data_IF_763960870451
#
_entry.id   IF_763960870451
#
_cell.length_a   1.000
_cell.length_b   1.000
_cell.length_c   1.000
_cell.angle_alpha   90.00
_cell.angle_beta   90.00
_cell.angle_gamma   90.00
#
_symmetry.space_group_name_H-M   'P 1'
#
loop_
_entity.id
_entity.type
_entity.pdbx_description
1 polymer ?
#
# COMPACT_ATOMS: atom_id res chain seq x y z
N UNK A 1 -12.30 -6.75 -51.34
CA UNK A 1 -12.80 -6.56 -50.26
C UNK A 1 -11.81 -7.38 -49.45
N UNK A 2 -10.77 -6.73 -48.79
CA UNK A 2 -10.22 -7.71 -47.60
C UNK A 2 -10.18 -7.44 -46.44
N UNK A 3 -10.94 -7.88 -45.26
CA UNK A 3 -11.18 -7.60 -43.47
C UNK A 3 -9.39 -7.59 -42.97
N UNK A 4 -9.52 -6.70 -42.20
CA UNK A 4 -8.03 -7.16 -41.20
C UNK A 4 -8.52 -8.17 -40.12
N UNK A 5 -7.54 -9.01 -39.85
CA UNK A 5 -7.74 -9.51 -38.77
C UNK A 5 -7.17 -9.20 -37.51
N UNK A 6 -7.71 -9.27 -36.32
CA UNK A 6 -6.73 -8.96 -35.05
C UNK A 6 -5.96 -9.96 -34.64
N UNK A 7 -4.67 -8.82 -33.91
CA UNK A 7 -3.87 -9.70 -33.67
C UNK A 7 -3.76 -9.65 -32.39
N UNK A 8 -3.98 -9.92 -31.40
CA UNK A 8 -4.08 -9.88 -29.85
C UNK A 8 -4.66 -10.30 -28.71
N UNK A 9 -3.85 -11.06 -28.15
CA UNK A 9 -4.51 -11.57 -27.16
C UNK A 9 -3.42 -13.37 -26.95
N UNK A 10 -2.26 -13.30 -26.58
CA UNK A 10 -1.13 -14.37 -26.56
C UNK A 10 0.11 -13.72 -25.09
N UNK A 11 0.41 -12.41 -25.23
CA UNK A 11 1.40 -11.88 -24.11
C UNK A 11 1.40 -12.25 -22.49
N UNK A 12 0.13 -12.12 -22.35
CA UNK A 12 0.30 -12.50 -20.93
C UNK A 12 0.49 -14.15 -20.19
N UNK A 13 0.20 -15.01 -21.11
CA UNK A 13 0.58 -16.51 -20.92
C UNK A 13 2.43 -16.61 -20.80
N UNK A 14 3.26 -15.69 -21.51
CA UNK A 14 4.95 -16.51 -22.01
C UNK A 14 5.47 -15.18 -21.71
N UNK A 15 5.90 -14.67 -20.67
CA UNK A 15 7.48 -14.55 -20.12
C UNK A 15 7.62 -14.35 -18.66
N UNK A 16 8.82 -14.89 -18.37
CA UNK A 16 9.79 -14.62 -17.54
C UNK A 16 10.91 -15.98 -17.98
N UNK A 17 12.01 -15.73 -18.65
CA UNK A 17 12.86 -16.83 -18.65
C UNK A 17 13.40 -16.40 -17.68
N UNK A 18 14.43 -17.72 -17.01
CA UNK A 18 14.84 -17.57 -15.70
C UNK A 18 16.26 -17.65 -15.08
N UNK A 19 16.64 -16.48 -16.35
CA UNK A 19 17.83 -15.75 -16.19
C UNK A 19 18.69 -15.16 -15.68
N UNK A 20 18.21 -14.05 -15.61
CA UNK A 20 18.93 -12.65 -15.00
C UNK A 20 19.03 -12.83 -13.21
N UNK A 21 19.50 -13.77 -12.74
CA UNK A 21 19.68 -13.83 -11.33
C UNK A 21 21.07 -14.03 -11.09
N UNK A 22 22.24 -13.77 -12.42
CA UNK A 22 23.59 -14.22 -11.87
C UNK A 22 24.32 -12.84 -11.90
N UNK A 23 24.65 -12.48 -10.60
CA UNK A 23 26.13 -11.66 -10.60
C UNK A 23 25.77 -10.77 -9.50
N UNK A 24 25.97 -10.66 -8.22
CA UNK A 24 26.03 -10.09 -7.34
C UNK A 24 27.70 -9.47 -7.17
N UNK A 25 27.76 -7.79 -7.37
CA UNK A 25 29.20 -7.24 -7.39
C UNK A 25 29.57 -7.24 -6.33
N UNK A 26 30.37 -7.23 -5.81
CA UNK A 26 30.65 -7.50 -4.29
C UNK A 26 31.39 -5.89 -3.65
N UNK A 27 30.74 -5.37 -2.54
CA UNK A 27 30.32 -3.96 -2.13
C UNK A 27 32.06 -3.51 -2.04
N UNK A 28 32.50 -2.72 -2.97
CA UNK A 28 33.79 -1.57 -3.12
C UNK A 28 33.02 0.20 -2.51
N UNK A 29 33.73 -0.44 -0.90
CA UNK A 29 33.63 0.98 -0.14
C UNK A 29 34.19 1.66 -0.39
N UNK A 30 33.20 3.02 -0.77
CA UNK A 30 33.66 4.86 -0.98
C UNK A 30 33.57 5.45 0.45
N UNK A 31 34.54 6.08 0.57
CA UNK A 31 34.65 6.73 1.80
C UNK A 31 33.36 7.99 2.10
N UNK A 32 32.87 8.63 2.94
CA UNK A 32 31.95 9.48 3.54
C UNK A 32 32.74 10.76 3.42
N UNK A 33 32.73 11.87 2.72
CA UNK A 33 33.46 12.85 3.19
C UNK A 33 32.23 14.17 3.14
N UNK A 34 31.86 13.98 4.49
CA UNK A 34 31.49 15.50 5.47
C UNK A 34 31.92 16.98 4.09
N UNK A 35 30.72 17.75 4.04
CA UNK A 35 30.56 19.04 3.66
C UNK A 35 29.94 19.96 4.92
N UNK A 36 30.35 20.90 4.84
CA UNK A 36 29.90 21.68 6.14
C UNK A 36 28.92 22.57 5.39
N UNK A 37 27.81 22.66 6.72
CA UNK A 37 26.39 24.00 6.25
C UNK A 37 26.85 24.92 6.75
N UNK A 38 26.81 25.99 5.74
CA UNK A 38 26.72 27.30 6.15
C UNK A 38 25.33 28.37 5.50
N UNK A 39 24.39 28.70 5.69
CA UNK A 39 23.71 29.94 5.85
C UNK A 39 23.40 30.73 4.65
N UNK A 40 22.35 30.91 3.97
CA UNK A 40 21.63 32.30 4.07
C UNK A 40 20.20 32.33 3.32
N UNK A 41 19.61 32.47 3.68
CA UNK A 41 18.25 33.46 3.59
C UNK A 41 18.04 34.00 2.24
N UNK A 42 16.90 33.64 1.76
CA UNK A 42 15.49 34.37 0.59
C UNK A 42 16.05 35.91 0.06
N UNK A 43 15.86 36.33 -1.11
CA UNK A 43 15.69 37.57 -1.44
C UNK A 43 14.53 37.54 -2.25
N UNK A 44 13.69 38.56 -2.08
CA UNK A 44 12.77 38.97 -3.38
C UNK A 44 13.07 40.51 -3.88
N UNK A 45 13.23 40.10 -5.46
CA UNK A 45 12.90 41.02 -6.37
C UNK A 45 12.85 42.85 -5.97
N UNK A 46 13.77 43.92 -6.33
CA UNK A 46 13.41 44.86 -6.67
C UNK A 46 13.73 44.97 -8.37
N UNK A 47 12.68 45.74 -8.78
CA UNK A 47 12.95 46.31 -10.09
C UNK A 47 13.89 47.31 -10.71
N UNK A 48 14.22 47.61 -11.23
CA UNK A 48 15.37 48.44 -12.36
C UNK A 48 14.49 49.77 -11.63
N UNK A 49 14.93 50.92 -11.78
CA UNK A 49 15.18 52.35 -12.97
C UNK A 49 16.16 52.95 -12.20
N UNK A 50 17.02 53.67 -13.57
CA UNK A 50 18.07 54.76 -13.13
C UNK A 50 17.64 56.01 -12.75
N UNK A 51 18.39 57.21 -12.43
CA UNK A 51 18.20 58.43 -12.57
C UNK A 51 19.53 59.38 -12.77
N UNK A 52 19.53 60.04 -14.17
CA UNK A 52 20.77 60.54 -13.98
C UNK A 52 20.48 62.38 -13.19
N UNK A 53 21.61 62.86 -13.42
CA UNK A 53 21.24 64.19 -12.40
C UNK A 53 20.63 65.27 -12.77
N UNK A 54 20.95 66.29 -11.58
CA UNK A 54 20.84 67.38 -11.73
C UNK A 54 19.32 67.81 -10.56
N UNK A 55 19.38 68.88 -9.77
CA UNK A 55 18.35 68.93 -8.58
C UNK A 55 17.09 69.58 -8.48
N UNK A 56 16.40 69.58 -7.89
CA UNK A 56 15.34 70.68 -6.75
C UNK A 56 14.58 69.53 -5.70
N UNK A 57 14.69 70.01 -4.95
CA UNK A 57 13.60 69.50 -3.46
C UNK A 57 12.77 70.36 -3.99
N UNK A 58 11.60 69.70 -3.99
CA UNK A 58 10.40 69.91 -3.68
C UNK A 58 9.61 69.12 -2.33
N UNK A 59 9.10 69.82 -1.32
CA UNK A 59 8.30 68.81 -0.25
C UNK A 59 7.12 69.21 -0.37
N UNK A 60 6.19 68.06 -0.54
CA UNK A 60 4.97 67.59 -0.13
C UNK A 60 4.45 67.69 0.84
N UNK A 61 3.04 68.10 1.42
CA UNK A 61 2.98 67.55 2.64
C UNK A 61 1.89 66.03 3.11
N UNK A 62 2.18 65.39 3.59
CA UNK A 62 1.81 63.84 3.59
C UNK A 62 0.33 63.94 4.55
N UNK A 63 -0.49 63.79 3.39
CA UNK A 63 -2.12 63.19 3.87
C UNK A 63 -2.30 61.72 4.41
N UNK A 64 -2.61 61.91 5.67
CA UNK A 64 -2.47 60.37 6.32
C UNK A 64 -3.76 59.63 5.62
N UNK A 65 -3.84 58.85 5.10
CA UNK A 65 -4.70 57.86 4.19
C UNK A 65 -5.18 56.89 5.21
N UNK A 66 -6.42 57.22 5.80
CA UNK A 66 -7.02 56.12 6.76
C UNK A 66 -6.86 54.82 6.02
N UNK A 67 -6.89 53.72 5.96
CA UNK A 67 -6.58 52.45 5.28
C UNK A 67 -8.05 51.67 6.22
N UNK A 68 -9.24 51.82 5.32
CA UNK A 68 -10.23 51.15 5.84
C UNK A 68 -9.87 49.66 5.53
N UNK A 69 -10.27 49.06 7.02
CA UNK A 69 -9.96 47.37 7.29
C UNK A 69 -11.15 46.79 5.79
N UNK A 70 -10.52 46.15 5.14
CA UNK A 70 -11.03 45.36 4.45
C UNK A 70 -10.98 44.01 5.14
N UNK A 71 -12.33 43.66 5.37
CA UNK A 71 -12.54 42.53 6.10
C UNK A 71 -12.55 41.13 4.88
N UNK A 72 -11.63 40.29 4.98
CA UNK A 72 -11.63 39.50 4.43
C UNK A 72 -12.32 38.40 4.43
N UNK A 73 -13.33 37.67 3.86
CA UNK A 73 -14.64 36.93 3.87
C UNK A 73 -13.50 35.84 4.42
N UNK A 74 -14.24 34.97 5.53
CA UNK A 74 -13.16 33.68 5.62
C UNK A 74 -14.40 32.86 5.22
N UNK A 75 -13.33 32.06 3.60
CA UNK A 75 -13.51 31.06 3.31
C UNK A 75 -13.62 29.70 3.99
N UNK A 76 -14.30 29.69 4.73
CA UNK A 76 -14.31 28.14 5.31
C UNK A 76 -14.40 26.82 4.23
N UNK A 77 -13.02 26.54 4.17
CA UNK A 77 -12.26 25.34 3.45
C UNK A 77 -13.56 24.05 4.86
N UNK A 78 -14.06 23.40 3.75
CA UNK A 78 -14.85 22.87 4.43
C UNK A 78 -13.78 21.62 4.38
N UNK A 79 -13.39 20.88 5.37
CA UNK A 79 -12.30 19.84 5.74
C UNK A 79 -13.20 18.54 4.93
N UNK A 80 -12.95 17.83 4.00
CA UNK A 80 -13.55 17.09 3.73
C UNK A 80 -12.97 16.05 4.08
N UNK A 81 -13.82 15.45 5.13
CA UNK A 81 -13.62 14.48 5.97
C UNK A 81 -13.08 13.00 5.08
N UNK A 82 -11.57 13.27 5.46
CA UNK A 82 -10.96 12.22 4.40
C UNK A 82 -11.08 10.80 5.30
N UNK A 83 -11.88 9.97 4.55
CA UNK A 83 -12.17 8.17 5.52
C UNK A 83 -10.56 8.11 5.91
N UNK A 84 -10.33 7.58 7.02
CA UNK A 84 -9.33 6.90 7.93
C UNK A 84 -9.17 5.69 7.02
N UNK A 85 -7.56 6.14 6.44
CA UNK A 85 -6.62 5.12 5.63
C UNK A 85 -6.72 3.89 5.87
N UNK A 86 -7.29 2.66 4.89
CA UNK A 86 -7.11 1.24 5.14
C UNK A 86 -6.15 0.88 4.28
N UNK A 87 -5.03 0.37 4.91
CA UNK A 87 -3.68 -0.62 4.31
C UNK A 87 -4.74 -1.95 3.50
N UNK A 88 -4.31 -2.00 1.60
CA UNK A 88 -5.03 -3.00 1.25
C UNK A 88 -4.79 -4.33 1.55
N UNK A 89 -3.44 -4.72 2.54
CA UNK A 89 -3.10 -5.64 3.48
C UNK A 89 -4.10 -6.55 4.14
N UNK A 90 -4.70 -5.28 4.96
CA UNK A 90 -5.41 -5.15 6.11
C UNK A 90 -6.77 -6.55 5.37
N UNK A 91 -7.48 -5.73 3.86
CA UNK A 91 -8.70 -6.54 3.79
C UNK A 91 -7.90 -8.13 3.70
N UNK A 92 -7.09 -8.79 3.06
CA UNK A 92 -6.09 -9.74 3.07
C UNK A 92 -6.15 -10.51 4.29
N UNK A 93 -5.89 -9.65 5.13
CA UNK A 93 -5.48 -10.12 6.58
C UNK A 93 -7.26 -10.41 7.38
N UNK A 94 -7.86 -9.77 6.93
CA UNK A 94 -9.54 -9.54 7.93
C UNK A 94 -10.22 -11.02 7.41
N UNK A 95 -10.24 -10.93 5.43
CA UNK A 95 -10.80 -12.08 4.92
C UNK A 95 -10.38 -13.14 5.29
N UNK A 96 -9.02 -13.57 5.90
CA UNK A 96 -8.26 -14.64 6.23
C UNK A 96 -8.69 -15.13 8.05
N UNK A 97 -8.64 -13.50 8.71
CA UNK A 97 -9.37 -13.80 10.53
C UNK A 97 -9.55 -12.60 10.69
N UNK A 98 -10.54 -12.19 11.39
CA UNK A 98 -10.59 -10.81 11.70
C UNK A 98 -9.80 -10.68 13.04
N UNK A 99 -9.57 -11.49 13.89
CA UNK A 99 -8.50 -11.79 15.35
C UNK A 99 -7.00 -11.23 14.63
N UNK A 100 -7.16 -11.86 13.13
CA UNK A 100 -5.35 -12.00 12.76
C UNK A 100 -5.24 -10.11 12.29
N UNK A 101 -6.66 -10.20 11.48
CA UNK A 101 -6.47 -8.42 11.16
C UNK A 101 -5.78 -7.51 12.54
N UNK A 102 -6.75 -7.67 13.41
CA UNK A 102 -6.77 -6.80 14.33
C UNK A 102 -4.90 -6.87 14.96
N UNK A 103 -4.93 -8.31 15.62
CA UNK A 103 -3.49 -8.35 16.09
C UNK A 103 -2.46 -7.83 15.21
N UNK A 104 -2.59 -7.43 13.89
CA UNK A 104 -1.43 -7.34 12.96
C UNK A 104 -1.89 -5.91 12.67
N UNK A 105 -3.05 -4.91 12.84
CA UNK A 105 -3.12 -3.27 12.21
C UNK A 105 -3.26 -2.69 13.84
N UNK A 106 -4.10 -2.95 14.34
CA UNK A 106 -4.39 -2.75 15.88
C UNK A 106 -3.28 -2.72 17.06
N UNK A 107 -3.24 -3.99 17.32
CA UNK A 107 -1.62 -4.60 18.13
C UNK A 107 -0.83 -4.19 17.88
N UNK A 108 -0.08 -4.23 16.51
CA UNK A 108 0.77 -4.05 16.10
C UNK A 108 1.91 -5.06 16.03
N UNK A 109 1.29 -6.58 15.91
CA UNK A 109 2.10 -7.73 16.19
C UNK A 109 2.77 -8.43 14.91
N UNK A 110 3.83 -7.50 14.61
CA UNK A 110 5.21 -8.19 13.62
C UNK A 110 6.33 -9.34 14.71
N UNK A 111 5.24 -10.02 14.65
CA UNK A 111 6.91 -10.86 15.30
C UNK A 111 7.85 -11.40 13.85
N UNK A 112 8.66 -10.86 14.61
CA UNK A 112 10.01 -11.18 13.67
C UNK A 112 10.27 -13.27 13.50
N UNK A 113 9.20 -13.33 12.42
CA UNK A 113 9.08 -14.90 12.60
C UNK A 113 9.93 -15.31 11.25
N UNK A 114 10.63 -16.26 11.43
CA UNK A 114 11.72 -16.67 10.63
C UNK A 114 11.15 -17.17 9.13
N UNK A 115 10.03 -17.17 8.78
CA UNK A 115 9.26 -17.29 8.09
C UNK A 115 8.77 -15.53 6.94
N UNK A 116 8.85 -14.57 7.37
CA UNK A 116 9.23 -13.28 6.65
C UNK A 116 10.93 -13.14 6.62
N UNK A 117 11.59 -13.78 6.76
CA UNK A 117 12.66 -13.36 6.66
C UNK A 117 13.60 -13.89 4.90
N UNK A 118 12.42 -15.21 4.81
CA UNK A 118 12.62 -15.76 3.37
C UNK A 118 11.02 -15.26 2.49
N UNK A 119 10.03 -14.33 2.99
CA UNK A 119 9.44 -13.29 2.24
C UNK A 119 10.12 -12.16 1.93
N UNK A 120 10.90 -11.42 3.03
CA UNK A 120 11.53 -10.43 2.83
C UNK A 120 12.61 -10.30 1.69
N UNK A 121 13.76 -11.37 1.95
CA UNK A 121 14.39 -11.65 1.10
C UNK A 121 14.17 -11.02 -0.23
N UNK A 122 12.99 -11.88 -1.06
CA UNK A 122 12.52 -11.73 -2.35
C UNK A 122 11.34 -10.80 -2.28
N UNK A 123 10.93 -9.67 -1.17
CA UNK A 123 10.35 -8.47 -1.16
C UNK A 123 11.30 -7.43 -1.03
N UNK A 124 12.66 -7.95 -0.82
CA UNK A 124 13.90 -6.64 -0.78
C UNK A 124 14.46 -6.94 -2.50
N UNK A 125 14.03 -7.56 -3.29
CA UNK A 125 14.37 -7.38 -4.30
C UNK A 125 13.22 -6.62 -5.14
N UNK A 126 12.14 -6.60 -4.82
CA UNK A 126 10.49 -6.26 -5.63
C UNK A 126 10.91 -4.67 -4.42
N UNK A 127 11.22 -4.37 -3.71
CA UNK A 127 10.89 -3.67 -2.62
C UNK A 127 11.95 -2.28 -3.15
N UNK A 128 13.12 -2.78 -3.89
CA UNK A 128 13.97 -1.08 -4.69
C UNK A 128 12.79 -0.96 -5.69
N UNK A 129 11.99 0.41 -5.21
CA UNK A 129 11.43 1.13 -6.20
C UNK A 129 12.41 1.07 -7.90
N UNK A 130 12.28 0.96 -8.99
CA UNK A 130 12.56 1.14 -10.19
C UNK A 130 11.65 0.34 -11.12
N UNK A 131 11.58 1.36 -12.41
CA UNK A 131 11.20 1.24 -13.79
C UNK A 131 11.91 0.21 -14.58
N UNK A 132 11.59 -0.40 -15.06
CA UNK A 132 12.11 -1.41 -16.10
C UNK A 132 11.43 -1.84 -17.41
N UNK A 133 11.54 -1.73 -18.72
CA UNK A 133 11.36 -1.71 -20.23
C UNK A 133 11.67 -2.94 -20.26
N UNK A 134 10.76 -3.91 -20.45
CA UNK A 134 10.73 -5.33 -21.04
C UNK A 134 10.28 -5.35 -22.69
N UNK A 135 10.37 -4.80 -23.47
CA UNK A 135 10.19 -4.63 -25.02
C UNK A 135 9.02 -3.48 -24.52
N UNK A 136 7.86 -3.53 -25.24
CA UNK A 136 7.04 -2.68 -24.99
C UNK A 136 6.15 -2.38 -23.62
N UNK A 137 6.43 -3.25 -22.72
CA UNK A 137 6.13 -3.12 -20.97
C UNK A 137 6.49 -2.39 -20.49
N UNK A 138 6.12 -1.33 -19.69
CA UNK A 138 6.89 -1.01 -18.79
C UNK A 138 6.53 -1.53 -17.18
N UNK A 139 7.41 -2.02 -16.50
CA UNK A 139 7.45 -2.46 -15.30
C UNK A 139 7.67 -1.46 -13.95
N UNK A 140 7.17 -1.40 -13.15
CA UNK A 140 6.97 -0.44 -12.05
C UNK A 140 7.06 -1.23 -10.79
N UNK A 141 8.11 -1.56 -10.25
CA UNK A 141 8.04 -2.68 -9.05
C UNK A 141 7.77 -1.23 -7.49
N UNK A 142 7.35 -2.10 -6.45
CA UNK A 142 7.16 -0.97 -4.99
C UNK A 142 6.22 -0.06 -5.36
N UNK A 143 4.89 -0.04 -6.72
CA UNK A 143 4.28 1.55 -6.72
C UNK A 143 3.50 1.33 -5.63
N UNK A 144 3.79 2.81 -4.93
CA UNK A 144 2.49 3.23 -3.99
C UNK A 144 1.24 3.40 -4.76
N UNK A 145 -0.22 2.50 -4.37
CA UNK A 145 -1.12 2.88 -4.22
C UNK A 145 -2.09 3.72 -3.15
N UNK A 146 -3.39 4.79 -3.93
CA UNK A 146 -4.18 4.66 -3.55
C UNK A 146 -5.48 4.58 -4.22
N UNK A 147 -6.73 4.43 -3.16
CA UNK A 147 -8.03 5.03 -3.78
C UNK A 147 -8.72 5.73 -2.66
N UNK A 148 -8.66 6.95 -3.13
CA UNK A 148 -9.64 7.94 -2.01
C UNK A 148 -11.30 7.80 -1.66
N UNK A 149 -11.73 7.47 -3.24
CA UNK A 149 -13.46 7.02 -2.81
C UNK A 149 -13.48 5.66 -1.66
N UNK A 150 -12.87 5.27 -1.94
CA UNK A 150 -12.95 3.81 -0.98
C UNK A 150 -11.73 4.02 0.11
N UNK A 151 -10.91 4.93 0.60
CA UNK A 151 -9.75 5.21 1.57
C UNK A 151 -8.97 4.36 1.98
N UNK A 152 -8.65 2.96 0.71
CA UNK A 152 -7.62 2.81 0.26
C UNK A 152 -6.43 2.77 0.48
N UNK A 153 -5.08 2.48 0.98
CA UNK A 153 -3.79 3.08 0.80
C UNK A 153 -3.14 1.37 0.87
N UNK A 154 -1.67 1.41 0.10
CA UNK A 154 -0.71 0.80 0.53
C UNK A 154 0.08 0.74 -1.11
N UNK A 155 0.78 -0.83 -1.51
CA UNK A 155 2.11 -1.01 -2.09
C UNK A 155 1.54 -2.38 -3.05
N UNK A 156 1.80 -1.77 -4.57
CA UNK A 156 2.04 -3.19 -5.76
C UNK A 156 3.45 -3.81 -5.24
N UNK A 157 3.60 -5.19 -5.19
CA UNK A 157 4.91 -5.57 -5.89
C UNK A 157 5.28 -4.97 -7.33
N UNK A 158 4.49 -5.46 -8.12
CA UNK A 158 4.53 -5.31 -9.03
C UNK A 158 3.46 -4.71 -9.96
N UNK A 159 3.65 -4.04 -10.82
CA UNK A 159 2.75 -3.47 -12.06
C UNK A 159 3.10 -3.26 -13.62
N UNK A 160 2.46 -4.07 -14.34
CA UNK A 160 2.98 -4.05 -15.44
C UNK A 160 1.94 -3.13 -16.37
N UNK A 161 2.60 -2.27 -17.27
CA UNK A 161 2.15 -1.02 -18.06
C UNK A 161 2.20 -1.52 -19.48
N UNK A 162 0.96 -1.62 -20.10
CA UNK A 162 1.18 -1.94 -21.44
C UNK A 162 1.12 -0.30 -22.24
N UNK A 163 1.38 -0.66 -23.44
CA UNK A 163 1.93 0.62 -24.40
C UNK A 163 1.13 1.48 -24.77
N UNK A 164 -0.49 1.06 -24.37
CA UNK A 164 -1.66 1.90 -24.04
C UNK A 164 -1.54 2.76 -22.45
N UNK A 165 -1.05 1.84 -21.85
CA UNK A 165 -0.73 2.62 -20.35
C UNK A 165 -2.14 1.87 -19.90
N UNK A 166 -2.59 1.08 -19.79
CA UNK A 166 -3.72 -0.25 -19.54
C UNK A 166 -1.93 -0.80 -17.94
N UNK A 167 -2.75 -0.86 -16.90
CA UNK A 167 -2.03 -1.27 -15.73
C UNK A 167 -2.37 -2.60 -15.51
N UNK A 168 -1.40 -3.69 -15.34
CA UNK A 168 -1.69 -4.72 -14.80
C UNK A 168 -1.27 -5.57 -13.31
N UNK A 169 -1.25 -5.63 -12.56
CA UNK A 169 -0.99 -5.50 -10.89
C UNK A 169 -0.83 -7.24 -10.86
N UNK A 170 0.34 -7.68 -10.42
CA UNK A 170 1.21 -8.68 -10.18
C UNK A 170 1.45 -8.66 -8.65
N UNK A 171 0.54 -9.48 -8.23
CA UNK A 171 1.00 -9.47 -6.46
C UNK A 171 1.74 -10.96 -6.34
N UNK A 172 2.49 -11.54 -5.51
CA UNK A 172 3.90 -12.41 -5.24
C UNK A 172 3.56 -12.55 -4.41
N UNK A 173 3.54 -14.26 -3.78
CA UNK A 173 2.72 -15.06 -3.14
C UNK A 173 4.27 -15.93 -2.67
N UNK A 174 4.76 -15.89 -1.58
CA UNK A 174 5.97 -16.88 -0.82
C UNK A 174 5.18 -18.04 0.00
N UNK A 175 5.49 -19.03 -0.49
CA UNK A 175 4.97 -20.34 0.27
C UNK A 175 3.81 -21.48 -0.59
N UNK A 176 3.56 -22.29 0.24
CA UNK A 176 2.49 -23.03 -0.75
C UNK A 176 1.14 -22.60 -0.29
N UNK A 177 0.41 -23.34 -2.02
CA UNK A 177 -0.71 -22.61 -2.29
C UNK A 177 -1.38 -22.86 -0.63
N UNK A 178 -2.07 -21.09 -0.58
CA UNK A 178 -3.20 -21.21 0.77
C UNK A 178 -4.63 -21.01 -0.18
N UNK A 179 -5.73 -20.66 0.74
CA UNK A 179 -6.58 -20.47 0.05
C UNK A 179 -6.97 -18.99 -1.33
N UNK A 180 -7.69 -19.27 -1.95
CA UNK A 180 -7.25 -18.26 -3.05
C UNK A 180 -7.80 -17.25 -3.07
N UNK A 181 -9.44 -16.90 -2.08
CA UNK A 181 -10.33 -16.13 -2.13
C UNK A 181 -9.66 -14.64 -1.71
N UNK A 182 -8.49 -14.77 -0.32
CA UNK A 182 -8.01 -13.81 0.22
C UNK A 182 -7.04 -12.91 -0.40
N UNK A 183 -6.19 -13.87 -1.32
CA UNK A 183 -5.22 -13.29 -2.30
C UNK A 183 -5.67 -12.15 -3.45
N UNK A 184 -7.04 -12.94 -3.84
CA UNK A 184 -7.79 -12.43 -4.77
C UNK A 184 -8.15 -11.03 -4.79
N UNK A 185 -8.94 -10.71 -3.56
CA UNK A 185 -9.43 -9.95 -2.71
C UNK A 185 -8.52 -8.79 -2.71
N UNK A 186 -7.21 -8.79 -2.49
CA UNK A 186 -6.11 -7.87 -2.01
C UNK A 186 -5.48 -7.31 -3.81
N UNK A 187 -5.59 -8.52 -4.36
CA UNK A 187 -5.18 -8.15 -6.13
C UNK A 187 -6.47 -7.14 -6.28
N UNK A 188 -7.22 -7.95 -6.00
CA UNK A 188 -8.76 -6.91 -6.75
C UNK A 188 -8.53 -5.20 -6.07
N UNK A 189 -8.45 -5.19 -4.67
CA UNK A 189 -7.60 -3.98 -4.57
C UNK A 189 -6.89 -3.12 -4.90
N UNK A 190 -6.11 -3.63 -5.18
CA UNK A 190 -5.01 -3.07 -6.28
C UNK A 190 -5.29 -2.75 -7.07
N UNK A 191 -6.11 -3.01 -8.14
CA UNK A 191 -6.60 -2.97 -9.21
C UNK A 191 -7.56 -1.90 -8.98
N UNK A 192 -8.31 -1.86 -8.35
CA UNK A 192 -9.20 -0.83 -7.84
C UNK A 192 -8.75 0.98 -7.79
N UNK A 193 -7.62 0.27 -6.84
CA UNK A 193 -6.68 1.72 -6.52
C UNK A 193 -6.07 2.31 -7.85
N UNK A 194 -5.55 1.17 -8.56
CA UNK A 194 -4.67 1.72 -10.02
C UNK A 194 -5.88 1.68 -11.19
N UNK A 195 -6.99 1.70 -10.85
CA UNK A 195 -8.10 2.10 -11.83
C UNK A 195 -8.17 3.73 -11.81
N UNK A 196 -8.54 3.92 -9.78
CA UNK A 196 -9.05 5.22 -9.93
C UNK A 196 -7.18 6.47 -10.30
N UNK A 197 -6.45 5.97 -9.83
CA UNK A 197 -4.94 6.79 -10.20
C UNK A 197 -4.60 6.80 -11.53
N UNK A 198 -5.48 5.59 -12.58
CA UNK A 198 -4.89 5.99 -13.86
C UNK A 198 -5.74 6.41 -14.75
N UNK A 199 -7.09 6.10 -14.53
CA UNK A 199 -8.32 6.21 -15.22
C UNK A 199 -8.73 5.37 -16.40
N UNK A 200 -8.16 4.32 -15.72
CA UNK A 200 -8.75 2.98 -17.00
C UNK A 200 -8.81 2.10 -16.19
N UNK A 201 -10.11 1.13 -16.78
CA UNK A 201 -9.95 -0.16 -16.63
C UNK A 201 -9.43 -0.79 -16.34
N UNK A 202 -8.91 -1.66 -15.07
CA UNK A 202 -8.32 -3.16 -14.97
C UNK A 202 -8.76 -4.59 -14.91
N UNK A 203 -9.51 -5.16 -15.76
CA UNK A 203 -10.23 -6.49 -15.83
C UNK A 203 -9.18 -7.25 -15.29
N UNK A 204 -8.82 -7.44 -15.09
CA UNK A 204 -7.57 -8.49 -14.38
C UNK A 204 -6.13 -8.23 -13.91
N UNK A 205 -5.73 -8.94 -13.08
CA UNK A 205 -4.07 -9.10 -12.63
C UNK A 205 -3.86 -10.37 -12.49
N UNK A 206 -2.52 -11.01 -11.94
CA UNK A 206 -1.99 -12.13 -12.06
C UNK A 206 -1.56 -11.87 -10.21
N UNK A 207 -1.54 -13.12 -10.03
CA UNK A 207 -0.82 -13.67 -8.45
C UNK A 207 0.31 -14.66 -9.12
N UNK A 208 1.29 -14.54 -8.86
CA UNK A 208 2.81 -14.96 -9.15
C UNK A 208 3.29 -16.07 -7.71
N UNK A 209 3.41 -16.99 -7.85
CA UNK A 209 3.45 -18.27 -6.83
C UNK A 209 5.04 -18.69 -7.51
N UNK A 210 5.95 -17.80 -6.20
CA UNK A 210 7.43 -18.51 -6.67
C UNK A 210 7.78 -19.87 -6.52
N UNK A 211 6.84 -20.77 -5.57
CA UNK A 211 7.47 -21.97 -5.76
C UNK A 211 7.61 -23.13 -6.66
N UNK A 212 5.85 -22.70 -7.45
CA UNK A 212 5.80 -22.90 -8.47
C UNK A 212 6.57 -22.15 -9.87
N UNK A 213 6.69 -21.44 -10.29
CA UNK A 213 6.96 -19.95 -10.79
C UNK A 213 5.86 -20.07 -12.36
N UNK A 214 4.54 -20.45 -11.40
CA UNK A 214 3.39 -20.18 -12.16
C UNK A 214 2.57 -18.83 -11.62
N UNK A 215 2.00 -17.85 -12.76
CA UNK A 215 1.21 -16.78 -12.87
C UNK A 215 -0.24 -17.62 -13.06
N UNK A 216 -1.14 -17.18 -11.98
CA UNK A 216 -3.00 -17.34 -11.84
C UNK A 216 -3.27 -16.03 -12.36
N UNK A 217 -3.66 -15.95 -13.12
CA UNK A 217 -4.89 -14.61 -13.62
C UNK A 217 -5.63 -14.50 -12.74
N UNK A 218 -6.64 -13.54 -12.53
CA UNK A 218 -7.70 -13.66 -11.94
C UNK A 218 -8.62 -12.46 -12.46
N UNK A 219 -10.01 -12.30 -12.90
CA UNK A 219 -10.91 -11.81 -13.38
C UNK A 219 -11.34 -10.49 -12.21
N UNK A 220 -10.93 -8.88 -12.49
CA UNK A 220 -11.65 -8.17 -11.35
C UNK A 220 -13.21 -8.12 -11.87
N UNK A 221 -13.60 -9.21 -11.63
CA UNK A 221 -15.22 -9.05 -11.97
C UNK A 221 -16.19 -8.19 -10.79
N UNK A 222 -17.40 -7.65 -11.16
CA UNK A 222 -18.20 -6.89 -10.47
C UNK A 222 -18.58 -7.66 -8.74
N UNK A 223 -18.53 -8.87 -8.98
CA UNK A 223 -18.76 -9.98 -7.54
C UNK A 223 -18.10 -9.71 -6.52
N UNK A 224 -16.25 -9.29 -6.97
CA UNK A 224 -14.80 -8.91 -6.46
C UNK A 224 -14.45 -7.80 -5.96
N UNK A 225 -15.39 -6.59 -6.81
CA UNK A 225 -15.45 -5.64 -6.43
C UNK A 225 -16.43 -4.86 -5.63
N UNK A 226 -17.63 -5.38 -5.23
CA UNK A 226 -18.45 -5.43 -4.48
C UNK A 226 -17.94 -6.35 -2.95
N UNK A 227 -16.84 -7.10 -3.12
CA UNK A 227 -16.12 -7.62 -1.96
C UNK A 227 -15.00 -7.09 -1.27
N UNK A 228 -14.54 -6.59 -2.11
CA UNK A 228 -13.66 -5.53 -1.72
C UNK A 228 -14.21 -4.32 -0.85
N UNK A 229 -15.30 -3.95 -1.34
CA UNK A 229 -16.50 -2.51 -1.45
C UNK A 229 -16.63 -3.06 0.32
N UNK A 230 -17.02 -4.09 0.71
CA UNK A 230 -17.43 -4.78 1.85
C UNK A 230 -16.49 -5.14 3.16
N UNK A 231 -15.21 -5.61 2.43
CA UNK A 231 -14.37 -5.77 3.19
C UNK A 231 -13.74 -4.52 3.81
N UNK A 232 -13.39 -3.68 2.74
CA UNK A 232 -12.93 -2.33 3.14
C UNK A 232 -14.02 -1.49 4.52
N UNK A 233 -15.16 -1.50 4.41
CA UNK A 233 -15.97 -1.15 5.23
C UNK A 233 -15.74 -1.97 6.52
N UNK A 234 -15.85 -3.31 6.36
CA UNK A 234 -15.69 -3.77 8.16
C UNK A 234 -14.17 -4.06 8.40
N UNK A 235 -13.47 -3.83 7.88
CA UNK A 235 -11.94 -4.01 8.22
C UNK A 235 -12.37 -2.14 8.78
N UNK A 236 -13.01 -1.32 8.03
CA UNK A 236 -12.86 0.10 8.79
C UNK A 236 -13.57 0.21 10.15
N UNK A 237 -14.53 -0.78 9.54
CA UNK A 237 -15.40 -0.64 11.48
C UNK A 237 -14.47 -1.43 12.61
N UNK A 238 -13.50 -2.72 11.91
CA UNK A 238 -12.89 -3.35 12.93
C UNK A 238 -11.83 -2.44 13.34
N UNK A 239 -10.98 -1.40 12.57
CA UNK A 239 -10.20 -0.35 12.80
C UNK A 239 -10.22 0.39 14.10
N UNK A 240 -11.81 1.08 13.40
CA UNK A 240 -12.04 1.77 14.48
C UNK A 240 -12.57 1.00 15.82
N UNK A 241 -12.64 -0.10 15.77
CA UNK A 241 -13.23 -0.35 16.90
C UNK A 241 -11.90 -0.76 18.09
N UNK A 242 -11.87 -0.67 19.18
CA UNK A 242 -11.27 -1.00 20.18
C UNK A 242 -11.23 -2.17 21.06
N UNK A 243 -11.73 -3.06 20.40
CA UNK A 243 -12.28 -4.49 20.79
C UNK A 243 -11.82 -5.45 19.52
N UNK A 244 -10.58 -6.39 20.31
CA UNK A 244 -10.14 -7.65 19.74
C UNK A 244 -10.84 -8.65 19.38
N UNK A 245 -11.25 -9.28 18.47
CA UNK A 245 -12.26 -10.33 18.19
C UNK A 245 -12.31 -11.44 18.85
N UNK A 246 -12.64 -12.26 19.40
CA UNK A 246 -11.91 -13.77 19.94
C UNK A 246 -11.44 -14.45 18.71
N UNK A 247 -10.55 -15.30 19.17
CA UNK A 247 -10.18 -16.07 18.24
C UNK A 247 -10.89 -17.51 18.01
N UNK A 248 -10.85 -17.95 16.64
CA UNK A 248 -11.86 -18.76 16.14
C UNK A 248 -11.72 -20.29 16.23
N UNK A 249 -10.23 -20.50 16.59
CA UNK A 249 -10.04 -21.64 16.87
C UNK A 249 -10.51 -23.02 15.62
N UNK A 250 -10.28 -22.36 14.72
CA UNK A 250 -10.73 -23.59 13.59
C UNK A 250 -9.62 -24.05 13.12
N UNK A 251 -9.78 -24.85 11.73
CA UNK A 251 -8.96 -25.30 11.21
C UNK A 251 -7.79 -24.40 10.62
N UNK A 252 -8.67 -22.94 10.08
CA UNK A 252 -7.19 -22.20 9.80
C UNK A 252 -6.19 -21.86 10.41
N UNK A 253 -6.28 -21.68 11.49
CA UNK A 253 -5.48 -21.55 12.57
C UNK A 253 -4.62 -22.28 13.02
N UNK A 254 -4.25 -23.50 12.76
CA UNK A 254 -3.42 -24.57 12.27
C UNK A 254 -2.03 -23.66 11.35
N UNK A 255 -2.46 -23.02 10.45
CA UNK A 255 -1.44 -22.60 9.34
C UNK A 255 -1.56 -20.80 9.79
N UNK A 256 -1.97 -20.68 10.44
CA UNK A 256 -1.36 -18.95 11.23
C UNK A 256 -0.41 -18.31 11.18
N UNK A 257 0.43 -17.85 10.88
CA UNK A 257 1.69 -17.15 11.22
C UNK A 257 1.95 -17.16 12.81
N UNK A 258 0.46 -16.34 13.88
CA UNK A 258 0.41 -15.64 14.75
C UNK A 258 -0.09 -16.65 15.67
N UNK A 259 -0.36 -17.78 15.17
CA UNK A 259 -0.89 -19.21 16.29
C UNK A 259 -0.16 -19.27 17.52
N UNK A 260 1.24 -18.56 17.74
CA UNK A 260 1.75 -18.48 18.89
C UNK A 260 1.46 -17.43 19.67
N UNK A 261 0.92 -16.57 18.85
CA UNK A 261 0.74 -15.20 20.19
C UNK A 261 -0.53 -14.83 19.83
N UNK A 262 -1.28 -15.77 19.15
CA UNK A 262 -3.09 -15.80 19.64
C UNK A 262 -3.59 -16.72 20.12
N UNK A 263 -2.86 -17.75 20.30
CA UNK A 263 -2.78 -18.75 21.57
C UNK A 263 -4.17 -19.40 21.47
N UNK A 264 -5.39 -19.37 20.25
CA UNK A 264 -6.60 -19.55 20.00
C UNK A 264 -6.94 -21.15 20.97
N UNK A 265 -6.29 -21.70 21.43
CA UNK A 265 -6.72 -23.12 22.62
C UNK A 265 -6.74 -22.64 23.60
N UNK A 266 -5.47 -22.16 24.54
CA UNK A 266 -5.62 -21.58 25.32
C UNK A 266 -6.42 -20.66 25.94
N UNK A 267 -7.05 -19.87 25.34
CA UNK A 267 -8.28 -19.03 25.23
C UNK A 267 -9.71 -19.33 25.24
N UNK A 268 -9.92 -20.65 24.40
CA UNK A 268 -11.01 -21.29 24.50
C UNK A 268 -11.19 -22.34 25.94
N UNK A 269 -9.73 -22.72 26.35
CA UNK A 269 -9.84 -23.39 27.37
C UNK A 269 -9.70 -22.65 28.76
N UNK A 270 -9.85 -21.17 29.03
CA UNK A 270 -9.97 -20.92 30.00
C UNK A 270 -11.13 -21.00 31.10
N UNK A 271 -12.26 -21.25 30.76
CA UNK A 271 -12.87 -22.05 31.53
C UNK A 271 -12.48 -23.21 32.12
N UNK A 272 -12.00 -24.56 31.61
CA UNK A 272 -12.02 -25.37 32.16
C UNK A 272 -10.70 -25.26 32.87
N UNK A 273 -9.32 -24.59 32.52
CA UNK A 273 -8.69 -24.26 33.15
C UNK A 273 -8.79 -23.46 34.77
N UNK A 274 -9.69 -22.22 34.74
CA UNK A 274 -10.60 -22.01 36.28
C UNK A 274 -11.12 -23.47 37.07
N UNK A 275 -11.96 -23.85 36.56
CA UNK A 275 -12.41 -25.33 37.27
C UNK A 275 -11.28 -26.11 37.10
N UNK A 276 -9.96 -26.42 37.17
CA UNK A 276 -9.16 -27.01 37.59
C UNK A 276 -8.51 -26.54 38.88
N UNK A 277 -8.13 -24.86 38.64
CA UNK A 277 -7.48 -24.03 39.78
C UNK A 277 -8.66 -24.57 40.78
N UNK A 278 -9.59 -23.80 40.69
CA UNK A 278 -10.32 -24.35 42.01
C UNK A 278 -10.75 -25.73 42.29
N UNK A 279 -10.53 -26.71 42.26
CA UNK A 279 -10.08 -27.52 43.01
C UNK A 279 -8.55 -28.33 42.91
N UNK A 280 -7.99 -27.10 42.63
CA UNK A 280 -6.12 -27.59 43.16
C UNK A 280 -5.68 -28.03 44.32
N UNK A 281 -6.47 -27.13 45.99
CA UNK A 281 -6.61 -27.37 46.78
C UNK A 281 -7.23 -28.27 47.66
N UNK A 282 -8.38 -28.91 46.77
CA UNK A 282 -9.59 -29.72 47.65
C UNK A 282 -8.91 -30.80 47.60
N UNK A 283 -8.39 -30.93 49.26
CA UNK A 283 -8.22 -32.54 49.57
C UNK A 283 -9.24 -33.25 49.65
N UNK A 284 -9.00 -34.72 49.50
CA UNK A 284 -10.53 -35.49 49.17
C UNK A 284 -10.59 -35.83 51.15
#
# INVERSE_FOLDING_TARGET
>A
MGQPRALGTDYRRSRFPASDLRRAPEPTTVADRRAPSTLRLRSPCRRRTARLALGRRIAWPCHRIRRRRRTRPRVSIAIVDTLDPVPISALQHWSYCPRQCALIHIEQVFADNAFTARGNAVHAHVDKPGAERVGTVRIERAMPLWCDRLGLVGKADLVEFEADGTAYPVEYKHGPRRQQHHDDLQLAAQALCLEEMTGKPIPAGAIFHFSTRRRREVAIDAALRDAVTLATDAVRSLLSSSHLPPPVNDARCRNCSLIALCQPKAVAAQARYRELLDQLFETP
#
